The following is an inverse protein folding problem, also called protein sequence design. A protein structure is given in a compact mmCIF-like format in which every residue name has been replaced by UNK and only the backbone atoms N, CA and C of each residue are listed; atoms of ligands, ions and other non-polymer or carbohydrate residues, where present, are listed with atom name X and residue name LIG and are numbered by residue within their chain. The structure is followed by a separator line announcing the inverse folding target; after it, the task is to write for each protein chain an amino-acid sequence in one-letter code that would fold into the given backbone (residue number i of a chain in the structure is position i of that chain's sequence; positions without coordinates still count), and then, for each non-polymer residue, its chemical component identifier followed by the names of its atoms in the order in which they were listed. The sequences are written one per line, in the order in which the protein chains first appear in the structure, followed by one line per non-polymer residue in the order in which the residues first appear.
data_IF_766605596772
#
_entry.id   IF_766605596772
#
_cell.length_a   1.000
_cell.length_b   1.000
_cell.length_c   1.000
_cell.angle_alpha   90.00
_cell.angle_beta   90.00
_cell.angle_gamma   90.00
#
_symmetry.space_group_name_H-M   'P 1'
#
loop_
_entity.id
_entity.type
_entity.pdbx_description
1 polymer ?
#
# COMPACT_ATOMS: atom_id res chain seq x y z
N UNK A 1 1.97 2.03 -10.36
CA UNK A 1 2.90 2.98 -11.11
C UNK A 1 4.28 2.30 -11.92
N UNK A 2 4.62 2.11 -12.90
CA UNK A 2 5.30 0.71 -13.73
C UNK A 2 6.26 1.86 -14.72
N UNK A 3 7.00 3.23 -14.57
CA UNK A 3 7.61 3.90 -15.79
C UNK A 3 9.02 3.32 -15.64
N UNK A 4 9.30 2.54 -17.11
CA UNK A 4 10.27 1.79 -16.83
C UNK A 4 11.81 3.08 -16.58
N UNK A 5 11.63 4.08 -16.49
CA UNK A 5 12.59 5.05 -16.35
C UNK A 5 12.32 6.07 -15.16
N UNK A 6 13.51 6.97 -15.15
CA UNK A 6 13.00 7.92 -13.49
C UNK A 6 12.31 8.83 -14.22
N UNK A 7 12.05 9.32 -15.40
CA UNK A 7 11.57 10.41 -16.21
C UNK A 7 9.86 10.10 -16.26
N UNK A 8 9.86 8.90 -17.02
CA UNK A 8 8.57 8.08 -16.91
C UNK A 8 8.07 8.04 -15.53
N UNK A 9 8.60 7.82 -14.57
CA UNK A 9 7.54 7.20 -13.22
C UNK A 9 7.73 8.80 -12.80
N UNK A 10 8.92 10.16 -12.97
CA UNK A 10 8.20 11.34 -12.28
C UNK A 10 6.84 12.14 -13.51
N UNK A 11 7.00 11.51 -14.43
CA UNK A 11 5.72 11.99 -15.32
C UNK A 11 4.37 11.45 -15.01
N UNK A 12 4.30 10.28 -14.61
CA UNK A 12 3.20 9.32 -14.25
C UNK A 12 2.39 9.84 -13.11
N UNK A 13 3.32 10.04 -11.76
CA UNK A 13 3.02 10.22 -11.02
C UNK A 13 2.81 11.95 -10.43
N UNK A 14 3.63 13.14 -11.81
CA UNK A 14 2.52 14.36 -12.15
C UNK A 14 1.61 14.22 -12.64
N UNK A 15 0.90 13.69 -13.47
CA UNK A 15 -0.24 13.19 -13.99
C UNK A 15 -1.45 12.98 -12.85
N UNK A 16 -0.68 11.91 -11.93
CA UNK A 16 -1.81 11.22 -10.84
C UNK A 16 -1.80 12.37 -9.81
N UNK A 17 -0.88 13.13 -9.83
CA UNK A 17 -1.14 14.58 -8.84
C UNK A 17 -1.62 16.18 -9.29
N UNK A 18 -2.25 15.79 -10.66
CA UNK A 18 -2.75 16.49 -11.21
C UNK A 18 -1.47 18.28 -11.25
N UNK A 19 -0.03 18.01 -11.57
CA UNK A 19 0.87 18.48 -11.64
C UNK A 19 1.58 19.19 -13.28
N UNK A 20 1.00 20.44 -13.56
CA UNK A 20 1.78 20.68 -14.89
C UNK A 20 3.60 20.99 -15.49
N UNK A 21 3.83 21.41 -14.09
CA UNK A 21 5.22 21.64 -14.17
C UNK A 21 5.93 20.79 -12.84
N UNK A 22 6.15 19.36 -13.00
CA UNK A 22 7.01 18.84 -11.74
C UNK A 22 8.33 19.54 -11.64
N UNK A 23 8.46 19.79 -10.21
CA UNK A 23 10.35 19.96 -9.97
C UNK A 23 10.48 18.65 -10.20
N UNK A 24 12.11 18.85 -10.35
CA UNK A 24 12.69 17.50 -9.93
C UNK A 24 12.61 17.19 -8.83
N UNK A 25 12.61 15.95 -8.39
CA UNK A 25 13.31 15.52 -7.23
C UNK A 25 14.31 14.41 -7.23
N UNK A 26 15.16 14.35 -6.00
CA UNK A 26 16.24 13.06 -6.07
C UNK A 26 15.54 12.14 -5.09
N UNK A 27 16.20 11.27 -5.54
CA UNK A 27 15.44 9.89 -4.38
C UNK A 27 16.48 9.56 -3.42
N UNK A 28 15.44 9.59 -2.34
CA UNK A 28 15.97 9.71 -0.91
C UNK A 28 16.37 7.74 -0.43
N UNK A 29 15.47 7.36 -0.84
CA UNK A 29 15.74 5.80 -1.21
C UNK A 29 14.91 5.00 -1.53
N UNK A 30 14.78 3.98 -2.36
CA UNK A 30 14.03 2.84 -2.64
C UNK A 30 12.89 2.27 -1.68
N UNK A 31 11.89 1.90 -2.15
CA UNK A 31 10.99 1.16 -1.04
C UNK A 31 10.41 -0.14 -1.43
N UNK A 32 10.05 -1.22 -1.24
CA UNK A 32 9.69 -2.43 -1.61
C UNK A 32 8.01 -2.02 -1.56
N UNK A 33 7.19 -2.85 -2.14
CA UNK A 33 5.43 -2.76 -2.24
C UNK A 33 5.15 -3.40 -0.79
N UNK A 34 4.23 -3.17 -0.52
CA UNK A 34 3.64 -3.11 0.71
C UNK A 34 4.36 -2.82 2.14
N UNK A 35 5.56 -2.43 1.97
CA UNK A 35 6.66 -2.07 3.06
C UNK A 35 6.30 -0.34 3.68
N UNK A 36 7.74 0.19 4.01
CA UNK A 36 7.12 1.39 4.64
C UNK A 36 6.92 2.56 3.60
N UNK A 37 6.85 2.17 2.66
CA UNK A 37 6.59 3.40 1.92
C UNK A 37 5.49 4.76 1.70
N UNK A 38 3.93 4.03 2.80
CA UNK A 38 3.43 4.83 2.69
C UNK A 38 3.93 5.57 4.11
N UNK A 39 3.95 5.23 5.39
CA UNK A 39 5.03 5.81 6.68
C UNK A 39 5.92 6.83 6.17
N UNK A 40 7.06 6.52 5.24
CA UNK A 40 7.72 7.47 4.58
C UNK A 40 7.07 8.99 4.30
N UNK A 41 6.00 8.18 3.39
CA UNK A 41 5.00 9.03 2.56
C UNK A 41 4.22 10.55 3.74
N UNK A 42 4.08 9.34 5.14
CA UNK A 42 3.42 10.46 5.95
C UNK A 42 4.74 11.81 6.50
N UNK A 43 5.42 10.63 6.83
CA UNK A 43 6.80 11.55 7.68
C UNK A 43 6.73 12.83 6.85
N UNK A 44 7.44 12.18 5.34
CA UNK A 44 7.56 13.39 4.73
C UNK A 44 7.04 14.63 4.89
N UNK A 45 5.38 14.61 4.21
CA UNK A 45 4.10 15.47 4.97
C UNK A 45 4.48 16.11 6.16
N UNK A 46 4.48 15.38 7.20
CA UNK A 46 4.51 15.97 8.56
C UNK A 46 5.45 17.09 8.50
N UNK A 47 7.08 16.76 7.86
CA UNK A 47 7.92 17.36 7.44
C UNK A 47 7.81 18.92 7.34
N UNK A 48 7.02 18.39 6.31
CA UNK A 48 6.60 19.69 5.61
C UNK A 48 5.54 20.73 6.35
N UNK A 49 4.82 20.20 7.36
CA UNK A 49 4.14 21.01 7.98
C UNK A 49 2.22 20.44 7.62
N UNK A 50 2.55 19.23 7.41
CA UNK A 50 0.85 19.01 6.84
C UNK A 50 0.25 18.03 8.13
N UNK A 51 -0.85 17.94 8.34
CA UNK A 51 -1.49 17.31 9.25
C UNK A 51 -2.03 16.11 8.98
N UNK A 52 -0.55 15.27 9.08
CA UNK A 52 -0.76 14.01 8.46
C UNK A 52 -0.10 13.13 10.42
N UNK A 53 -1.92 12.14 10.44
CA UNK A 53 -1.51 11.02 11.25
C UNK A 53 -1.32 9.93 11.05
N UNK A 54 -0.41 8.96 11.26
CA UNK A 54 0.46 8.30 10.95
C UNK A 54 -0.07 6.52 12.05
N UNK A 55 -1.22 5.64 11.44
CA UNK A 55 -1.25 5.11 12.36
C UNK A 55 -1.32 3.41 12.14
N UNK A 56 -0.92 2.35 12.63
CA UNK A 56 -0.63 0.51 11.89
C UNK A 56 -1.66 0.44 10.84
N UNK A 57 -0.67 0.56 9.72
CA UNK A 57 -1.53 0.48 8.20
C UNK A 57 -1.74 1.23 7.27
N UNK A 58 -1.55 2.46 7.35
CA UNK A 58 -2.34 3.85 7.23
C UNK A 58 -1.77 5.23 7.38
N UNK A 59 -2.09 6.13 6.25
CA UNK A 59 -1.64 7.35 6.95
C UNK A 59 -2.91 7.74 6.52
N UNK A 60 -3.58 9.13 7.69
CA UNK A 60 -4.34 9.83 7.68
C UNK A 60 -4.48 11.61 7.22
N UNK A 61 -4.48 12.18 6.10
CA UNK A 61 -4.40 13.48 5.96
C UNK A 61 -5.70 14.16 6.83
N UNK A 62 -5.43 15.00 7.57
CA UNK A 62 -6.76 16.00 8.41
C UNK A 62 -7.21 16.91 7.26
N UNK A 63 -8.34 17.34 7.67
CA UNK A 63 -8.84 18.17 7.00
C UNK A 63 -8.10 19.42 6.41
N UNK A 64 -7.91 19.37 5.34
CA UNK A 64 -6.89 20.64 4.36
C UNK A 64 -8.08 21.49 4.15
N UNK A 65 -7.78 22.71 3.96
CA UNK A 65 -8.70 23.94 2.87
C UNK A 65 -8.89 23.68 1.26
N UNK A 66 -9.91 23.87 0.66
CA UNK A 66 -9.46 23.42 -0.35
C UNK A 66 -8.53 24.48 -1.42
N UNK A 67 -7.99 25.38 -0.75
CA UNK A 67 -7.11 26.62 -1.45
C UNK A 67 -5.96 26.23 -0.84
N UNK A 68 -5.93 25.37 -0.43
CA UNK A 68 -4.37 24.71 -0.45
C UNK A 68 -4.32 23.19 -1.01
N UNK A 69 -5.11 22.93 -1.61
CA UNK A 69 -4.76 21.52 -2.21
C UNK A 69 -4.42 21.41 -3.46
N UNK A 70 -3.93 22.26 -4.18
CA UNK A 70 -2.69 22.33 -5.20
C UNK A 70 -1.64 22.04 -4.18
N UNK A 71 -1.61 23.22 -3.13
CA UNK A 71 0.33 22.78 -2.28
C UNK A 71 0.49 21.49 -1.83
N UNK A 72 -1.01 20.88 -1.22
CA UNK A 72 -0.82 19.50 -0.97
C UNK A 72 -0.72 18.43 -1.85
N UNK A 73 -1.19 18.62 -3.22
CA UNK A 73 -0.97 18.20 -4.31
C UNK A 73 0.57 17.47 -4.56
N UNK A 74 1.36 19.00 -4.54
CA UNK A 74 2.64 19.39 -5.18
C UNK A 74 3.67 18.56 -3.68
N UNK A 75 3.21 18.57 -2.82
CA UNK A 75 4.19 17.87 -1.39
C UNK A 75 3.94 16.56 -1.88
N UNK A 76 2.70 16.20 -1.89
CA UNK A 76 2.86 14.70 -2.10
C UNK A 76 3.70 13.67 -3.09
N UNK A 77 3.23 14.53 -4.84
CA UNK A 77 4.44 14.07 -5.18
C UNK A 77 5.50 14.39 -4.82
N UNK A 78 6.01 15.57 -4.94
CA UNK A 78 7.75 15.53 -4.14
C UNK A 78 7.93 14.48 -3.03
N UNK A 79 6.87 13.99 -1.80
CA UNK A 79 7.15 13.28 -1.13
C UNK A 79 7.00 12.32 -1.54
N UNK A 80 6.26 11.03 -2.31
CA UNK A 80 6.56 10.02 -3.36
C UNK A 80 7.66 9.75 -3.75
N UNK A 81 7.93 10.89 -5.27
CA UNK A 81 8.78 11.11 -5.53
C UNK A 81 10.20 10.44 -5.06
N UNK A 82 10.45 10.93 -3.79
CA UNK A 82 11.37 10.40 -3.08
C UNK A 82 12.11 9.35 -2.71
N UNK A 83 10.50 8.60 -2.59
CA UNK A 83 10.24 7.16 -2.01
C UNK A 83 9.86 6.17 -2.83
N UNK A 84 10.95 6.10 -4.33
CA UNK A 84 10.23 5.27 -5.32
C UNK A 84 10.39 3.87 -4.95
N UNK A 85 9.21 2.74 -5.45
CA UNK A 85 9.02 1.30 -5.14
C UNK A 85 10.42 0.86 -6.40
N UNK A 86 11.22 -0.21 -5.57
CA UNK A 86 12.61 -0.27 -6.23
C UNK A 86 12.35 -0.96 -8.15
N UNK A 87 13.18 -0.88 -8.95
CA UNK A 87 13.01 -1.27 -10.11
C UNK A 87 12.88 -2.41 -10.57
N UNK A 88 13.31 -3.49 -9.85
CA UNK A 88 13.03 -4.91 -9.78
C UNK A 88 11.68 -5.33 -9.29
N UNK A 89 10.69 -4.56 -8.87
CA UNK A 89 9.62 -4.41 -8.47
C UNK A 89 8.42 -3.86 -9.57
N UNK A 90 8.56 -2.76 -10.04
CA UNK A 90 8.53 -1.73 -10.67
C UNK A 90 7.73 -2.45 -11.80
N UNK A 91 8.33 -3.31 -12.53
CA UNK A 91 8.34 -3.84 -13.49
C UNK A 91 7.66 -5.07 -13.52
N UNK A 92 7.27 -5.91 -12.51
CA UNK A 92 6.54 -6.71 -12.15
C UNK A 92 4.84 -6.82 -12.83
N UNK A 93 4.62 -7.13 -13.68
CA UNK A 93 3.12 -7.12 -14.19
C UNK A 93 2.00 -7.17 -12.96
N UNK A 94 1.25 -6.08 -13.19
CA UNK A 94 0.22 -6.10 -12.22
C UNK A 94 -0.69 -7.06 -11.87
N UNK A 95 -0.80 -8.21 -13.16
CA UNK A 95 -1.66 -9.55 -12.98
C UNK A 95 -0.89 -10.53 -12.23
N UNK A 96 0.61 -10.41 -12.81
CA UNK A 96 1.39 -11.29 -12.31
C UNK A 96 1.30 -11.23 -10.61
N UNK A 97 1.58 -10.25 -10.15
CA UNK A 97 1.81 -9.92 -8.50
C UNK A 97 0.49 -10.22 -7.95
N UNK A 98 -0.58 -9.44 -8.86
CA UNK A 98 -1.95 -9.76 -7.81
C UNK A 98 -2.19 -11.45 -8.17
N UNK A 99 -1.66 -12.09 -8.65
CA UNK A 99 -2.07 -14.02 -9.19
C UNK A 99 -1.08 -14.77 -7.79
N UNK A 100 0.27 -13.83 -7.58
CA UNK A 100 1.04 -14.36 -6.67
C UNK A 100 0.28 -14.32 -5.33
N UNK A 101 0.02 -12.59 -5.37
CA UNK A 101 -1.03 -12.38 -3.59
C UNK A 101 -1.79 -13.47 -3.53
N UNK A 102 -2.70 -13.48 -4.59
CA UNK A 102 -3.80 -14.56 -4.69
C UNK A 102 -3.60 -15.90 -3.99
N UNK A 103 -2.59 -16.43 -4.36
CA UNK A 103 -1.78 -17.89 -4.70
C UNK A 103 -1.57 -17.84 -2.95
N UNK A 104 -1.06 -16.76 -2.50
CA UNK A 104 -0.16 -16.97 -0.84
C UNK A 104 -1.40 -16.37 -0.06
N UNK A 105 -2.46 -15.65 -0.21
CA UNK A 105 -3.24 -15.50 0.68
C UNK A 105 -4.62 -17.05 0.59
N UNK A 106 -4.59 -17.90 0.21
CA UNK A 106 -4.95 -18.78 -0.22
C UNK A 106 -4.08 -20.27 0.32
N UNK A 107 -2.76 -20.34 0.19
CA UNK A 107 -2.19 -21.49 0.20
C UNK A 107 -1.71 -20.56 1.85
N UNK A 108 -1.14 -20.35 2.38
CA UNK A 108 -0.55 -19.17 3.49
C UNK A 108 -1.05 -18.65 4.60
N UNK A 109 -1.80 -17.63 3.89
CA UNK A 109 -2.81 -16.66 4.98
C UNK A 109 -3.65 -17.53 5.69
N UNK A 110 -4.61 -17.72 4.83
CA UNK A 110 -6.22 -18.51 5.28
C UNK A 110 -6.01 -19.79 5.93
N UNK A 111 -4.93 -20.45 5.88
CA UNK A 111 -4.45 -21.96 6.77
C UNK A 111 -3.63 -20.89 8.06
N UNK A 112 -3.10 -19.88 8.01
CA UNK A 112 -2.74 -19.32 9.06
C UNK A 112 -3.31 -19.12 10.14
N UNK A 113 -3.96 -18.27 9.78
CA UNK A 113 -5.04 -17.21 10.31
C UNK A 113 -6.24 -18.56 11.03
N UNK A 114 -6.65 -19.58 10.18
CA UNK A 114 -7.55 -20.37 10.69
C UNK A 114 -6.67 -21.19 12.24
N UNK A 115 -5.57 -21.13 12.47
CA UNK A 115 -4.75 -21.64 13.55
C UNK A 115 -5.24 -20.72 14.89
N UNK A 116 -5.27 -19.49 14.64
CA UNK A 116 -5.80 -18.18 15.56
C UNK A 116 -7.37 -18.89 15.43
N UNK A 117 -7.93 -19.46 15.09
CA UNK A 117 -9.43 -19.40 15.30
C UNK A 117 -10.51 -18.60 14.65
N UNK A 118 -9.88 -18.08 13.38
CA UNK A 118 -10.56 -16.63 12.67
C UNK A 118 -10.93 -17.87 11.53
N UNK A 119 -12.30 -17.53 11.14
CA UNK A 119 -12.76 -17.48 9.90
C UNK A 119 -12.90 -16.30 8.61
N UNK A 120 -12.57 -17.20 7.49
CA UNK A 120 -12.33 -16.17 6.49
C UNK A 120 -13.76 -16.66 5.35
N UNK A 121 -14.47 -15.95 4.39
CA UNK A 121 -15.05 -16.45 3.66
C UNK A 121 -14.11 -17.00 2.24
N UNK A 122 -15.12 -17.93 1.45
CA UNK A 122 -14.20 -18.85 1.09
C UNK A 122 -13.60 -18.18 -0.46
N UNK A 123 -12.60 -18.11 -0.80
CA UNK A 123 -11.76 -17.13 -1.93
C UNK A 123 -12.57 -17.60 -3.40
N UNK A 124 -12.52 -16.23 -3.93
CA UNK A 124 -13.74 -16.32 -5.60
C UNK A 124 -12.23 -17.16 -6.25
N UNK A 125 -12.54 -17.19 -7.40
CA UNK A 125 -11.53 -17.54 -8.50
C UNK A 125 -10.47 -16.55 -8.67
N UNK A 126 -9.48 -17.29 -9.03
CA UNK A 126 -8.60 -16.21 -9.71
C UNK A 126 -8.71 -14.95 -10.44
N UNK A 127 -9.79 -15.84 -11.70
CA UNK A 127 -9.96 -14.32 -12.95
C UNK A 127 -11.09 -13.75 -11.58
N UNK A 128 -11.98 -13.77 -10.83
CA UNK A 128 -12.78 -13.06 -10.36
C UNK A 128 -12.19 -11.57 -9.41
N UNK A 129 -10.95 -12.58 -8.87
CA UNK A 129 -10.32 -11.56 -7.73
C UNK A 129 -9.25 -10.56 -8.93
N UNK A 130 -8.41 -10.79 -9.85
CA UNK A 130 -7.72 -9.98 -11.15
C UNK A 130 -8.40 -9.19 -11.28
N UNK A 131 -10.15 -9.65 -11.75
CA UNK A 131 -11.22 -8.76 -12.31
C UNK A 131 -11.73 -7.39 -11.52
N UNK A 132 -11.81 -7.39 -10.04
CA UNK A 132 -11.60 -7.00 -8.92
C UNK A 132 -10.20 -6.41 -8.12
N UNK A 133 -9.00 -6.78 -9.12
CA UNK A 133 -7.91 -5.75 -8.94
C UNK A 133 -7.39 -6.16 -7.68
N UNK A 134 -8.06 -7.49 -6.85
CA UNK A 134 -7.26 -7.85 -5.47
C UNK A 134 -8.51 -7.02 -4.53
N UNK A 135 -10.06 -6.06 -4.26
CA UNK A 135 -10.42 -5.45 -3.91
C UNK A 135 -11.41 -6.30 -3.29
N UNK A 136 -12.18 -7.18 -3.90
CA UNK A 136 -13.34 -7.96 -4.02
C UNK A 136 -13.11 -9.17 -2.71
N UNK A 137 -12.15 -9.71 -2.74
CA UNK A 137 -11.88 -10.46 -1.13
C UNK A 137 -10.53 -10.35 -0.35
N UNK A 138 -10.67 -9.16 0.47
CA UNK A 138 -9.92 -8.91 1.46
C UNK A 138 -9.46 -9.51 2.94
N UNK A 139 -8.86 -10.92 2.75
CA UNK A 139 -9.13 -12.06 4.21
C UNK A 139 -8.87 -11.22 5.26
N UNK A 140 -7.87 -10.76 5.39
CA UNK A 140 -6.99 -9.43 6.39
C UNK A 140 -8.53 -8.85 7.18
N UNK A 141 -8.82 -7.76 6.07
CA UNK A 141 -10.45 -7.24 6.81
C UNK A 141 -11.27 -8.00 7.87
N UNK A 142 -11.54 -9.50 6.89
CA UNK A 142 -12.85 -10.27 7.64
C UNK A 142 -12.01 -10.40 9.27
N UNK A 143 -10.48 -10.70 9.13
CA UNK A 143 -9.99 -10.95 10.55
C UNK A 143 -9.68 -10.17 11.34
N UNK A 144 -9.61 -8.88 10.87
CA UNK A 144 -9.58 -8.41 11.75
C UNK A 144 -10.72 -7.69 12.60
N UNK A 145 -12.16 -7.32 11.39
CA UNK A 145 -13.28 -7.38 12.28
C UNK A 145 -13.78 -8.39 13.21
N UNK A 146 -13.24 -9.81 13.29
CA UNK A 146 -13.28 -10.51 14.48
C UNK A 146 -12.34 -10.35 15.44
N UNK A 147 -11.43 -10.02 15.41
CA UNK A 147 -10.33 -9.25 16.53
C UNK A 147 -10.97 -8.87 17.83
N UNK A 148 -12.13 -7.87 17.24
CA UNK A 148 -12.73 -7.19 18.55
C UNK A 148 -13.65 -8.56 19.44
N UNK A 149 -13.70 -9.04 19.14
CA UNK A 149 -14.29 -10.33 19.72
C UNK A 149 -13.43 -11.34 20.20
N UNK A 150 -12.42 -11.18 20.22
CA UNK A 150 -11.07 -12.39 20.31
C UNK A 150 -10.32 -11.63 21.25
N UNK A 151 -9.77 -13.12 22.18
CA UNK A 151 -8.30 -12.66 23.01
C UNK A 151 -6.96 -12.11 21.89
N UNK A 152 -7.11 -12.30 20.99
CA UNK A 152 -5.73 -12.16 19.86
C UNK A 152 -5.48 -10.82 19.66
N UNK A 153 -4.14 -10.20 19.90
CA UNK A 153 -4.37 -8.59 19.23
C UNK A 153 -4.23 -9.10 17.83
N UNK A 154 -4.61 -8.08 17.26
CA UNK A 154 -4.23 -7.80 15.77
C UNK A 154 -2.62 -7.77 15.21
N UNK A 155 -1.97 -6.77 16.16
CA UNK A 155 -0.02 -6.81 16.08
C UNK A 155 0.37 -8.71 15.92
N UNK A 156 -0.42 -9.53 17.20
CA UNK A 156 -0.05 -11.13 17.29
C UNK A 156 -0.01 -11.44 15.52
N UNK A 157 -1.16 -11.11 15.00
CA UNK A 157 -1.85 -12.47 13.92
C UNK A 157 -0.71 -11.41 12.50
N UNK A 158 -0.67 -10.18 12.61
CA UNK A 158 0.54 -9.61 11.63
C UNK A 158 1.74 -10.05 11.46
N UNK A 159 2.09 -10.09 12.88
CA UNK A 159 3.47 -10.72 12.82
C UNK A 159 3.84 -12.40 12.57
N UNK A 160 2.57 -13.31 13.23
CA UNK A 160 2.12 -14.33 12.66
C UNK A 160 2.06 -14.82 11.24
N UNK A 161 0.91 -14.20 11.02
CA UNK A 161 0.14 -14.12 9.80
C UNK A 161 -0.20 -13.33 8.71
N UNK A 162 1.00 -12.37 8.32
CA UNK A 162 1.29 -11.00 7.37
C UNK A 162 0.47 -11.38 5.99
N UNK A 163 -0.58 -10.81 6.46
CA UNK A 163 -1.74 -11.20 5.19
C UNK A 163 -0.92 -10.06 3.55
N UNK A 164 -0.10 -9.31 3.74
CA UNK A 164 1.06 -9.43 2.71
C UNK A 164 1.62 -10.43 2.39
N UNK A 165 2.26 -11.30 1.25
CA UNK A 165 3.53 -11.52 1.09
C UNK A 165 4.73 -11.14 1.96
N UNK A 166 5.84 -11.71 3.20
CA UNK A 166 6.37 -11.15 3.79
C UNK A 166 7.71 -11.25 2.30
N UNK A 167 7.72 -10.13 1.81
CA UNK A 167 9.25 -9.91 0.59
C UNK A 167 10.53 -10.54 1.66
N UNK A 168 10.49 -11.28 1.08
CA UNK A 168 12.03 -12.28 1.60
C UNK A 168 13.44 -11.24 0.81
#
# INVERSE_FOLDING_TARGET
MGGSTREEFLAELAVMYGIEDPPPVEVVRETIPGGDGLRLLGECLQERGWPVDIEDGGITIREVPVEQQDALNLDQYICDAQYPVAPEYANVPVEDSLTAHYEYLVEEYVPCVAEFGFTVSTPPSLETFLAGQGMGWVPGAQVYDQIASSDVEWSEVEERCPQNEPLG
#
